data_IF_425578567770
#
_entry.id   IF_425578567770
#
_cell.length_a   1.000
_cell.length_b   1.000
_cell.length_c   1.000
_cell.angle_alpha   90.00
_cell.angle_beta   90.00
_cell.angle_gamma   90.00
#
_symmetry.space_group_name_H-M   'P 1'
#
loop_
_entity.id
_entity.type
_entity.pdbx_description
1 polymer ?
#
# COMPACT_ATOMS: atom_id res chain seq x y z
N UNK A 1 3.94 -5.42 -9.64
CA UNK A 1 4.75 -6.46 -8.54
C UNK A 1 4.32 -6.71 -7.44
N UNK A 2 3.04 -5.91 -6.96
CA UNK A 2 2.45 -5.82 -5.26
C UNK A 2 0.91 -6.32 -5.34
N UNK A 3 0.38 -6.47 -6.53
CA UNK A 3 -0.88 -7.41 -7.08
C UNK A 3 -0.55 -8.71 -5.81
N UNK A 4 0.54 -9.15 -6.06
CA UNK A 4 0.46 -10.63 -5.86
C UNK A 4 0.48 -10.44 -4.45
N UNK A 5 0.53 -9.46 -3.34
CA UNK A 5 -0.06 -9.28 -1.75
C UNK A 5 -1.11 -9.22 -1.53
N UNK A 6 -2.61 -8.77 -2.46
CA UNK A 6 -3.64 -9.09 -2.28
C UNK A 6 -4.22 -10.39 -2.33
N UNK A 7 -3.53 -11.13 -3.85
CA UNK A 7 -3.70 -12.10 -4.06
C UNK A 7 -3.45 -13.60 -2.69
N UNK A 8 -1.84 -12.90 -2.74
CA UNK A 8 -1.85 -13.93 -1.35
C UNK A 8 -2.82 -14.15 -0.33
N UNK A 9 -3.19 -13.06 0.34
CA UNK A 9 -3.82 -12.26 1.23
C UNK A 9 -5.18 -13.55 1.32
N UNK A 10 -5.87 -13.43 -0.62
CA UNK A 10 -7.13 -13.79 -0.44
C UNK A 10 -7.37 -15.25 -0.76
N UNK A 11 -5.94 -16.05 -0.54
CA UNK A 11 -5.81 -16.92 -0.80
C UNK A 11 -5.43 -17.87 0.25
N UNK A 12 -5.25 -17.17 1.71
CA UNK A 12 -4.54 -17.66 2.51
C UNK A 12 -5.58 -19.02 3.15
N UNK A 13 -7.00 -18.06 3.56
CA UNK A 13 -7.65 -19.32 4.51
C UNK A 13 -8.00 -20.37 3.39
N UNK A 14 -8.16 -20.54 2.37
CA UNK A 14 -8.63 -21.84 1.36
C UNK A 14 -7.57 -22.57 0.96
N UNK A 15 -6.47 -21.74 0.82
CA UNK A 15 -5.40 -22.79 -0.06
C UNK A 15 -3.72 -21.92 0.46
N UNK A 16 -3.45 -22.01 1.78
CA UNK A 16 -2.42 -21.96 2.39
C UNK A 16 -1.05 -21.59 1.87
N UNK A 17 -1.06 -23.05 1.38
CA UNK A 17 0.42 -23.33 0.75
C UNK A 17 0.63 -22.33 -0.93
N UNK A 18 -0.14 -22.35 -1.17
CA UNK A 18 -0.92 -21.64 -2.71
C UNK A 18 -0.16 -20.22 -2.21
N UNK A 19 -1.00 -19.79 -1.06
CA UNK A 19 -0.72 -18.26 -0.49
C UNK A 19 0.67 -17.85 -0.16
N UNK A 20 1.18 -18.67 0.51
CA UNK A 20 2.69 -18.81 0.38
C UNK A 20 3.52 -18.38 -1.00
N UNK A 21 3.43 -19.59 -1.41
CA UNK A 21 3.84 -19.24 -2.86
C UNK A 21 3.61 -17.70 -3.74
N UNK A 22 2.12 -17.19 -3.51
CA UNK A 22 1.68 -16.39 -4.79
C UNK A 22 2.55 -15.15 -3.58
N UNK A 23 3.12 -15.05 -2.37
CA UNK A 23 3.36 -14.33 -1.78
C UNK A 23 5.24 -14.25 -2.34
N UNK A 24 5.96 -15.31 -1.94
CA UNK A 24 7.12 -15.15 -2.42
C UNK A 24 7.33 -14.98 -4.00
N UNK A 25 6.28 -15.16 -4.69
CA UNK A 25 6.62 -15.42 -6.29
C UNK A 25 7.36 -14.07 -6.91
N UNK A 26 7.36 -12.99 -6.84
CA UNK A 26 8.07 -11.77 -6.96
C UNK A 26 9.96 -11.51 -6.23
N UNK A 27 9.82 -11.93 -5.23
CA UNK A 27 11.02 -12.50 -4.76
C UNK A 27 11.85 -13.80 -5.26
N UNK A 28 11.70 -14.64 -6.22
CA UNK A 28 12.37 -15.77 -6.64
C UNK A 28 12.93 -14.75 -7.91
N UNK A 29 12.60 -13.78 -8.16
CA UNK A 29 13.61 -13.35 -9.42
C UNK A 29 14.10 -11.69 -8.55
N UNK A 30 14.16 -11.70 -7.29
CA UNK A 30 14.68 -10.54 -6.11
C UNK A 30 16.24 -10.37 -6.54
N UNK A 31 16.67 -9.08 -7.63
CA UNK A 31 17.94 -8.85 -7.84
C UNK A 31 18.95 -9.08 -6.83
N UNK A 32 20.70 -8.24 -7.44
CA UNK A 32 21.41 -8.51 -6.29
C UNK A 32 21.43 -7.26 -5.35
N UNK A 33 20.50 -6.42 -5.88
CA UNK A 33 20.23 -4.89 -5.01
C UNK A 33 19.45 -5.02 -4.08
N UNK A 34 18.59 -6.11 -3.87
CA UNK A 34 17.37 -6.65 -3.28
C UNK A 34 16.09 -5.82 -3.76
N UNK A 35 16.21 -5.08 -5.20
CA UNK A 35 15.14 -4.86 -6.07
C UNK A 35 14.26 -6.03 -6.24
N UNK A 36 12.73 -5.87 -6.03
CA UNK A 36 11.56 -6.61 -7.17
C UNK A 36 11.61 -6.46 -8.52
N UNK A 37 11.55 -7.12 -9.38
CA UNK A 37 10.83 -6.96 -10.73
C UNK A 37 9.37 -6.25 -11.24
N UNK A 38 9.64 -5.70 -12.30
CA UNK A 38 8.09 -4.66 -12.40
C UNK A 38 6.87 -6.12 -12.35
N UNK A 39 7.76 -6.74 -13.26
CA UNK A 39 6.82 -7.38 -13.64
C UNK A 39 7.64 -9.34 -14.40
N UNK A 40 6.79 -10.38 -13.73
CA UNK A 40 7.26 -11.19 -14.70
C UNK A 40 5.97 -12.04 -15.49
N UNK A 41 6.53 -12.66 -16.71
CA UNK A 41 5.53 -13.00 -17.39
C UNK A 41 6.83 -14.64 -18.12
N UNK A 42 5.69 -15.17 -18.33
CA UNK A 42 6.25 -16.76 -19.53
C UNK A 42 7.27 -16.23 -20.01
N UNK A 43 7.62 -15.40 -20.80
CA UNK A 43 9.08 -14.85 -21.96
C UNK A 43 9.81 -13.79 -21.22
N UNK A 44 9.34 -13.07 -20.31
CA UNK A 44 10.57 -11.83 -19.85
C UNK A 44 9.89 -11.59 -18.59
N UNK A 45 11.24 -10.93 -17.91
CA UNK A 45 11.37 -10.42 -16.41
C UNK A 45 11.69 -9.09 -17.23
N UNK A 46 11.16 -8.07 -16.32
CA UNK A 46 11.00 -6.64 -16.72
C UNK A 46 10.97 -5.83 -15.20
N UNK A 47 12.28 -5.71 -15.71
CA UNK A 47 13.09 -4.41 -14.33
C UNK A 47 12.66 -2.78 -14.33
N UNK A 48 11.98 -2.56 -15.08
CA UNK A 48 11.77 -0.85 -15.68
C UNK A 48 11.42 0.15 -14.68
N UNK A 49 10.52 -0.64 -13.50
CA UNK A 49 10.10 -0.20 -12.46
C UNK A 49 9.77 -0.88 -11.34
N UNK A 50 9.99 -0.04 -10.12
CA UNK A 50 9.65 -1.00 -9.05
C UNK A 50 8.11 -0.74 -8.72
N UNK A 51 7.79 -1.25 -7.75
CA UNK A 51 6.20 -1.31 -6.92
C UNK A 51 6.55 -0.61 -5.15
N UNK A 52 5.38 -0.21 -4.62
CA UNK A 52 6.04 0.04 -3.60
C UNK A 52 5.53 -1.13 -2.67
N UNK A 53 6.08 -0.98 -1.07
CA UNK A 53 7.18 -1.75 -1.03
C UNK A 53 5.76 -2.30 0.20
N UNK A 54 4.83 -2.79 0.16
CA UNK A 54 3.82 -3.29 0.84
C UNK A 54 3.11 -4.58 1.71
N UNK A 55 4.94 -5.05 0.95
CA UNK A 55 5.11 -6.55 1.63
C UNK A 55 5.17 -6.87 3.65
N UNK A 56 5.46 -5.52 4.17
CA UNK A 56 5.26 -5.78 5.72
C UNK A 56 3.94 -6.34 5.89
N UNK A 57 3.23 -4.88 5.03
CA UNK A 57 1.44 -4.95 5.79
C UNK A 57 1.18 -6.26 5.26
N UNK A 58 1.16 -6.80 4.09
CA UNK A 58 0.78 -7.77 3.40
C UNK A 58 0.87 -9.14 4.33
N UNK A 59 2.88 -9.10 4.46
CA UNK A 59 2.92 -10.41 4.91
C UNK A 59 2.46 -10.54 6.51
N UNK A 60 2.84 -9.46 7.49
CA UNK A 60 1.74 -9.35 8.80
C UNK A 60 0.25 -10.12 8.58
N UNK A 61 -0.73 -9.47 7.20
CA UNK A 61 -1.79 -9.89 7.50
C UNK A 61 -2.13 -11.61 6.98
N UNK A 62 -0.96 -11.69 6.39
CA UNK A 62 -1.21 -13.26 5.27
C UNK A 62 -0.83 -14.03 6.83
N UNK A 63 0.20 -13.98 7.99
CA UNK A 63 0.48 -14.52 9.24
C UNK A 63 -1.01 -14.67 9.85
N UNK A 64 -1.71 -13.74 9.67
CA UNK A 64 -2.71 -13.94 10.57
C UNK A 64 -4.04 -14.42 10.26
N UNK A 65 -3.88 -14.70 8.89
CA UNK A 65 -4.97 -15.81 7.85
C UNK A 65 -4.55 -16.98 7.36
N UNK A 66 -3.49 -17.28 7.79
CA UNK A 66 -2.69 -18.44 7.23
C UNK A 66 -3.72 -19.57 9.00
N UNK A 67 -3.94 -21.13 8.10
CA UNK A 67 -4.50 -21.70 9.11
C UNK A 67 -3.76 -22.78 9.96
N UNK A 68 -2.48 -22.39 9.29
CA UNK A 68 -1.05 -23.32 9.90
C UNK A 68 -0.02 -22.15 9.89
N UNK A 69 0.68 -22.26 11.43
CA UNK A 69 1.90 -21.17 11.71
C UNK A 69 2.65 -21.32 10.87
N UNK A 70 3.61 -20.47 10.56
CA UNK A 70 4.75 -20.84 9.85
C UNK A 70 6.20 -20.84 10.82
N UNK A 71 6.70 -21.98 10.27
CA UNK A 71 8.07 -23.04 10.97
C UNK A 71 9.42 -21.75 10.78
N UNK A 72 10.29 -22.04 11.40
CA UNK A 72 11.26 -21.62 11.63
C UNK A 72 12.22 -21.08 10.31
N UNK A 73 12.07 -21.88 9.43
CA UNK A 73 12.62 -21.94 8.46
C UNK A 73 11.74 -21.27 7.67
N UNK A 74 10.74 -20.76 6.89
CA UNK A 74 9.99 -20.38 6.13
C UNK A 74 9.99 -18.36 7.29
N UNK A 75 9.77 -18.38 8.34
CA UNK A 75 10.08 -17.31 8.56
C UNK A 75 11.87 -16.29 8.54
N UNK A 76 12.67 -17.36 8.49
CA UNK A 76 13.82 -16.71 8.14
C UNK A 76 13.94 -16.44 6.73
N UNK A 77 13.12 -17.25 5.92
CA UNK A 77 13.61 -16.94 4.49
C UNK A 77 12.41 -15.86 3.76
N UNK A 78 11.36 -15.34 4.79
CA UNK A 78 10.63 -14.05 4.40
C UNK A 78 11.80 -13.04 5.40
N UNK A 79 12.16 -13.55 6.08
CA UNK A 79 13.01 -12.68 6.98
C UNK A 79 14.11 -11.77 6.05
N UNK A 80 15.14 -12.88 5.63
CA UNK A 80 15.62 -12.54 4.37
C UNK A 80 15.79 -11.74 3.39
N UNK A 81 14.75 -12.06 2.52
CA UNK A 81 13.90 -11.78 1.17
C UNK A 81 13.43 -10.05 1.90
N UNK A 82 12.64 -10.12 2.77
CA UNK A 82 12.23 -8.37 2.95
C UNK A 82 13.25 -7.73 3.79
N UNK A 83 14.40 -8.17 4.38
CA UNK A 83 15.35 -7.41 4.73
C UNK A 83 16.26 -6.71 3.59
N UNK A 84 16.52 -7.55 2.38
CA UNK A 84 17.02 -6.88 0.91
C UNK A 84 16.14 -6.28 0.36
N UNK A 85 15.29 -6.19 0.25
CA UNK A 85 13.94 -5.28 -0.68
C UNK A 85 14.10 -3.96 0.53
N UNK A 86 13.93 -3.86 1.53
CA UNK A 86 14.29 -3.01 2.69
C UNK A 86 15.15 -1.97 2.26
N UNK A 87 16.34 -2.93 2.44
CA UNK A 87 17.77 -2.15 2.60
C UNK A 87 18.24 -1.75 0.68
N UNK A 88 17.27 -2.45 -0.83
CA UNK A 88 17.59 -1.35 -1.66
C UNK A 88 16.56 0.28 -1.56
N UNK A 89 15.09 0.39 -0.77
CA UNK A 89 15.03 1.04 -0.96
C UNK A 89 15.57 2.57 0.26
N UNK A 90 15.83 1.99 1.35
CA UNK A 90 16.99 2.68 2.03
C UNK A 90 18.26 2.99 1.65
N UNK A 91 18.71 2.23 0.40
CA UNK A 91 20.12 2.46 0.31
C UNK A 91 20.19 3.16 -1.57
N UNK A 92 19.84 2.24 -1.55
CA UNK A 92 19.73 2.99 -3.72
C UNK A 92 18.64 3.77 -3.91
N UNK A 93 17.21 3.66 -3.77
CA UNK A 93 16.08 5.02 -3.22
C UNK A 93 16.21 5.88 -2.60
N UNK A 94 17.57 6.13 -2.31
CA UNK A 94 17.37 7.38 -1.10
C UNK A 94 18.66 8.30 -1.82
N UNK A 95 18.41 9.25 -1.91
CA UNK A 95 19.67 10.60 -2.25
C UNK A 95 20.55 10.96 -1.18
N UNK A 96 21.71 10.69 -1.27
CA UNK A 96 22.74 11.19 -0.88
C UNK A 96 22.57 12.09 0.49
N UNK A 97 22.57 11.97 1.58
CA UNK A 97 22.44 13.17 3.17
C UNK A 97 20.57 13.11 3.27
N UNK A 98 19.85 12.33 2.01
CA UNK A 98 18.29 12.72 2.18
C UNK A 98 17.71 11.60 3.50
N UNK A 99 17.08 12.04 4.42
CA UNK A 99 16.38 11.14 5.04
C UNK A 99 15.41 9.98 4.93
N UNK A 100 14.65 10.47 4.12
CA UNK A 100 13.14 9.30 3.24
C UNK A 100 13.80 9.03 1.86
N UNK A 101 13.04 7.75 1.37
CA UNK A 101 13.58 7.57 -0.07
C UNK A 101 12.72 8.17 -1.03
N UNK A 102 13.01 7.90 -2.27
CA UNK A 102 11.82 8.63 -3.25
C UNK A 102 11.46 7.12 -4.34
N UNK A 103 10.75 7.58 -4.65
CA UNK A 103 9.93 7.01 -6.25
C UNK A 103 10.81 7.90 -7.33
N UNK A 104 11.29 7.04 -8.35
CA UNK A 104 11.94 7.55 -9.42
C UNK A 104 10.96 8.12 -10.57
N UNK A 105 9.84 7.04 -10.66
CA UNK A 105 8.54 7.86 -11.52
C UNK A 105 7.36 7.26 -10.85
N UNK A 106 6.64 8.02 -11.55
CA UNK A 106 4.72 7.72 -11.19
C UNK A 106 4.45 6.01 -11.32
N UNK A 107 5.38 5.18 -12.00
CA UNK A 107 4.98 3.94 -11.99
C UNK A 107 5.61 2.97 -10.77
N UNK A 108 6.82 3.91 -10.42
CA UNK A 108 6.97 3.38 -8.66
C UNK A 108 6.51 2.95 -7.80
N UNK A 109 5.36 4.10 -7.73
CA UNK A 109 4.52 3.86 -6.45
C UNK A 109 3.30 3.40 -6.72
N UNK A 110 2.91 2.96 -8.24
CA UNK A 110 1.89 1.76 -8.97
C UNK A 110 0.55 2.89 -9.21
N UNK A 111 0.99 4.12 -8.97
CA UNK A 111 -0.06 5.62 -9.43
C UNK A 111 0.08 5.91 -10.51
N UNK A 112 0.51 5.77 -11.56
CA UNK A 112 1.17 6.25 -12.80
C UNK A 112 1.74 7.64 -12.85
N UNK A 113 0.26 8.11 -13.45
CA UNK A 113 -0.31 9.28 -13.51
C UNK A 113 -0.85 9.98 -12.81
N UNK A 114 -0.89 9.68 -11.52
CA UNK A 114 -1.17 10.53 -10.54
C UNK A 114 -1.13 11.76 -10.11
N UNK A 115 -1.79 12.66 -9.92
CA UNK A 115 -1.53 13.90 -9.78
C UNK A 115 -0.07 14.76 -8.91
N UNK A 116 0.15 14.03 -7.95
CA UNK A 116 1.06 13.90 -6.83
C UNK A 116 2.51 13.67 -8.01
N UNK A 117 2.39 13.23 -9.14
CA UNK A 117 3.77 13.67 -9.65
C UNK A 117 3.65 14.56 -11.25
N UNK A 118 2.69 15.13 -11.02
CA UNK A 118 2.89 16.28 -12.31
C UNK A 118 4.10 16.88 -12.15
N UNK A 119 4.24 18.00 -10.93
CA UNK A 119 5.12 19.02 -11.20
C UNK A 119 6.60 18.18 -11.07
N UNK A 120 7.29 17.22 -10.42
CA UNK A 120 8.34 16.61 -11.15
C UNK A 120 8.63 14.85 -11.03
N UNK A 121 9.13 14.16 -11.18
CA UNK A 121 9.05 12.86 -11.84
C UNK A 121 9.92 11.86 -10.55
N UNK A 122 10.95 12.69 -9.85
CA UNK A 122 11.54 11.51 -9.12
C UNK A 122 11.23 12.66 -7.46
N UNK A 123 10.27 12.22 -6.56
CA UNK A 123 9.68 12.73 -5.94
C UNK A 123 9.85 11.84 -4.23
N UNK A 124 9.60 13.00 -3.02
CA UNK A 124 9.46 12.14 -2.01
C UNK A 124 8.51 12.29 -1.54
N UNK A 125 7.57 10.93 -1.11
CA UNK A 125 5.95 11.03 -0.73
C UNK A 125 6.08 10.10 0.61
N UNK A 126 4.96 10.89 1.18
CA UNK A 126 4.62 10.16 2.66
C UNK A 126 4.09 8.44 2.42
N UNK A 127 2.91 8.39 1.20
CA UNK A 127 2.79 7.10 1.43
C UNK A 127 4.16 6.02 1.44
N UNK A 128 4.98 5.97 0.42
CA UNK A 128 5.86 5.93 0.70
C UNK A 128 6.64 5.15 1.84
N UNK A 129 6.75 6.44 2.88
CA UNK A 129 7.61 6.12 4.00
C UNK A 129 6.80 5.62 4.76
N UNK A 130 5.15 5.94 4.73
CA UNK A 130 4.53 4.98 5.35
C UNK A 130 4.31 3.73 5.65
N UNK A 131 4.67 3.20 3.83
CA UNK A 131 4.79 1.75 3.68
C UNK A 131 5.67 0.76 3.94
N UNK A 132 7.36 1.99 4.00
CA UNK A 132 8.28 1.24 4.60
C UNK A 132 8.55 1.11 6.20
N UNK A 133 7.89 2.29 6.97
CA UNK A 133 7.37 2.41 8.29
C UNK A 133 6.73 0.52 8.86
N UNK A 134 5.95 0.38 8.17
CA UNK A 134 5.04 -0.88 8.13
C UNK A 134 5.58 -2.12 7.76
N UNK A 135 6.89 -1.99 6.52
CA UNK A 135 7.51 -2.82 6.55
C UNK A 135 9.17 -3.37 7.41
N UNK A 136 9.85 -1.86 8.09
CA UNK A 136 10.59 -1.90 9.50
C UNK A 136 9.82 -2.68 10.82
N UNK A 137 8.25 -1.94 11.13
CA UNK A 137 7.35 -2.57 12.16
C UNK A 137 7.73 -4.16 12.13
N UNK A 138 6.93 -4.53 10.47
CA UNK A 138 7.29 -6.57 10.41
C UNK A 138 8.44 -7.18 10.54
N UNK A 139 10.09 -6.22 10.10
CA UNK A 139 11.27 -6.76 10.17
C UNK A 139 11.20 -6.44 11.70
N UNK A 140 11.63 -6.00 12.50
CA UNK A 140 11.35 -6.03 14.13
C UNK A 140 11.02 -7.24 14.79
N UNK A 141 9.46 -7.13 14.02
CA UNK A 141 8.95 -8.19 14.73
C UNK A 141 9.21 -9.68 14.52
N UNK A 142 9.96 -10.13 13.40
CA UNK A 142 10.24 -11.12 13.03
C UNK A 142 11.75 -11.14 13.89
N UNK A 143 12.20 -10.11 13.69
CA UNK A 143 13.90 -10.35 14.34
C UNK A 143 13.44 -10.83 15.35
N UNK A 144 12.66 -10.15 16.63
CA UNK A 144 12.05 -10.64 17.88
C UNK A 144 12.40 -12.25 18.11
N UNK A 145 11.04 -12.62 16.98
CA UNK A 145 10.90 -13.97 16.84
C UNK A 145 12.17 -15.11 16.93
N UNK A 146 12.82 -14.68 15.50
CA UNK A 146 14.20 -15.14 15.04
C UNK A 146 15.03 -15.22 16.13
N UNK A 147 14.63 -14.35 17.64
CA UNK A 147 16.04 -14.16 18.43
C UNK A 147 17.12 -13.14 18.01
N UNK A 148 16.91 -12.48 16.51
CA UNK A 148 18.10 -11.78 16.31
C UNK A 148 18.13 -10.15 17.07
N UNK A 149 18.25 -9.91 18.39
CA UNK A 149 17.78 -8.74 19.11
C UNK A 149 18.04 -7.50 18.78
N UNK A 150 19.93 -7.20 17.91
CA UNK A 150 20.54 -6.30 17.30
C UNK A 150 19.78 -5.83 16.28
N UNK A 151 18.86 -7.04 15.15
CA UNK A 151 18.52 -6.44 13.99
C UNK A 151 16.85 -5.89 14.52
N UNK A 152 16.45 -6.40 15.87
CA UNK A 152 15.04 -5.95 15.99
C UNK A 152 15.16 -4.29 16.56
N UNK A 153 16.41 -4.54 17.45
CA UNK A 153 16.95 -3.06 17.45
C UNK A 153 16.91 -1.75 16.28
N UNK A 154 17.73 -2.36 15.32
CA UNK A 154 18.22 -1.49 14.33
C UNK A 154 16.98 -1.27 13.57
N UNK A 155 16.34 -2.42 13.21
CA UNK A 155 14.93 -2.03 12.46
C UNK A 155 13.63 -1.26 13.36
N UNK A 156 13.24 -1.30 14.50
CA UNK A 156 13.10 -0.18 15.75
C UNK A 156 13.18 1.20 15.59
N UNK A 157 14.47 1.70 15.81
CA UNK A 157 15.29 2.68 15.25
C UNK A 157 14.83 3.21 14.05
N UNK A 158 15.33 2.58 12.97
CA UNK A 158 15.03 2.99 11.99
C UNK A 158 13.49 3.67 11.15
N UNK A 159 12.55 2.79 12.01
CA UNK A 159 11.10 3.00 11.97
C UNK A 159 10.72 4.16 12.65
N UNK A 160 11.35 4.49 13.94
CA UNK A 160 10.99 5.61 14.39
C UNK A 160 11.93 6.90 13.23
N UNK A 161 12.77 6.63 13.16
CA UNK A 161 13.86 7.84 12.55
C UNK A 161 13.16 8.50 10.92
N UNK A 162 12.47 6.94 10.57
CA UNK A 162 11.66 7.57 9.34
C UNK A 162 10.40 8.43 9.32
N UNK A 163 9.65 7.53 10.57
CA UNK A 163 8.36 8.50 10.93
C UNK A 163 8.41 9.53 11.24
N UNK A 164 9.97 9.93 12.16
CA UNK A 164 9.95 11.41 12.55
C UNK A 164 10.46 12.63 11.32
N UNK A 165 11.28 11.94 10.09
CA UNK A 165 11.14 12.25 9.32
C UNK A 165 9.80 12.90 8.44
N UNK A 166 9.40 11.78 7.98
CA UNK A 166 7.95 12.05 7.50
C UNK A 166 7.00 12.65 7.99
N UNK A 167 6.39 12.89 9.12
CA UNK A 167 6.21 13.66 10.32
C UNK A 167 6.70 15.28 9.71
N UNK A 168 8.45 15.24 10.11
CA UNK A 168 8.98 16.94 10.21
C UNK A 168 8.86 17.69 8.36
N UNK A 169 9.19 16.91 7.67
CA UNK A 169 9.33 17.20 6.22
C UNK A 169 8.26 16.99 5.50
N UNK A 170 7.10 16.21 5.52
CA UNK A 170 6.10 15.75 4.66
C UNK A 170 4.58 16.41 5.37
N UNK A 171 4.46 16.70 7.01
CA UNK A 171 3.48 17.05 7.63
C UNK A 171 3.42 18.55 7.86
N UNK A 172 2.25 19.04 7.23
CA UNK A 172 2.11 20.26 7.16
C UNK A 172 1.23 21.17 8.58
N UNK A 173 0.57 20.34 9.40
CA UNK A 173 -0.14 20.77 10.34
C UNK A 173 -1.94 20.27 9.74
N UNK A 174 -1.83 19.93 8.21
CA UNK A 174 -3.40 19.58 7.89
C UNK A 174 -2.97 18.63 6.69
N UNK A 175 -2.50 18.66 6.13
CA UNK A 175 -1.87 17.42 5.40
C UNK A 175 -0.28 17.23 4.51
N UNK A 176 -0.43 16.42 4.15
CA UNK A 176 0.81 15.58 3.77
C UNK A 176 1.11 16.46 2.23
N UNK A 177 2.38 16.99 2.13
CA UNK A 177 2.96 17.31 1.24
C UNK A 177 4.11 16.10 0.32
N UNK A 178 4.02 16.35 -0.79
CA UNK A 178 5.07 15.71 -1.73
C UNK A 178 6.57 16.71 -1.70
N UNK A 179 7.30 16.57 -2.24
CA UNK A 179 8.82 17.31 -2.53
C UNK A 179 9.09 16.91 -3.66
N UNK A 180 10.00 17.30 -4.84
CA UNK A 180 10.70 16.96 -5.41
C UNK A 180 12.73 17.07 -5.08
N UNK A 181 12.90 15.46 -5.41
CA UNK A 181 14.41 15.35 -4.44
C UNK A 181 15.25 16.24 -4.99
N UNK A 182 15.13 17.11 -6.19
CA UNK A 182 16.17 18.00 -6.95
C UNK A 182 15.76 19.50 -6.58
N UNK A 183 14.93 20.01 -6.30
CA UNK A 183 14.38 21.20 -6.23
C UNK A 183 13.95 21.57 -4.15
N UNK A 184 13.20 20.50 -3.73
CA UNK A 184 13.38 20.61 -2.27
C UNK A 184 11.64 21.18 -2.41
N UNK A 185 11.11 21.83 -3.27
CA UNK A 185 9.97 22.51 -3.10
C UNK A 185 8.94 21.85 -3.13
N UNK A 186 7.96 21.82 -2.05
CA UNK A 186 6.89 21.22 -1.40
C UNK A 186 5.50 21.26 -2.36
N UNK A 187 4.76 20.27 -2.46
CA UNK A 187 3.51 20.59 -3.36
C UNK A 187 2.52 19.88 -2.53
N UNK A 188 1.07 20.16 -2.73
CA UNK A 188 0.18 18.69 -2.43
C UNK A 188 -0.86 18.95 -3.38
N UNK A 189 -1.33 18.04 -3.72
CA UNK A 189 -2.80 17.69 -4.90
C UNK A 189 -3.72 17.14 -3.90
N UNK A 190 -4.85 16.71 -5.29
CA UNK A 190 -6.36 16.62 -4.18
C UNK A 190 -6.27 14.99 -4.34
N UNK A 191 -5.31 13.93 -4.96
CA UNK A 191 -4.98 12.49 -5.39
C UNK A 191 -4.86 12.19 -4.16
N UNK A 192 -5.96 11.21 -3.76
CA UNK A 192 -5.98 9.81 -3.09
C UNK A 192 -4.08 9.43 -2.42
N UNK A 193 -3.59 9.58 -3.05
CA UNK A 193 -2.24 8.83 -2.65
C UNK A 193 -1.82 9.72 -1.70
N UNK A 194 -2.01 11.28 -1.53
CA UNK A 194 -1.68 12.06 -0.48
C UNK A 194 -2.08 11.28 0.57
N UNK A 195 -2.89 10.39 1.23
CA UNK A 195 -3.85 10.62 1.78
C UNK A 195 -3.86 8.75 2.37
N UNK A 196 -2.77 8.19 1.52
CA UNK A 196 -2.58 7.00 1.88
C UNK A 196 -1.24 6.71 2.95
N UNK A 197 -0.75 7.51 3.65
CA UNK A 197 -0.14 7.30 5.28
C UNK A 197 -1.32 6.66 6.15
N UNK A 198 -2.47 6.92 5.55
CA UNK A 198 -3.55 6.37 6.25
C UNK A 198 -3.33 4.73 6.58
N UNK A 199 -2.57 4.03 6.03
CA UNK A 199 -2.03 3.04 5.85
C UNK A 199 -1.16 2.38 7.02
N UNK A 200 -0.84 3.39 8.19
CA UNK A 200 0.29 3.00 9.48
C UNK A 200 -1.02 3.05 10.55
N UNK A 201 -2.58 3.29 10.36
CA UNK A 201 -3.46 2.99 11.38
C UNK A 201 -2.85 3.22 12.59
N UNK A 202 -2.95 2.38 13.38
CA UNK A 202 -2.35 3.01 15.15
C UNK A 202 -1.36 3.26 15.10
N UNK A 203 -0.19 3.47 14.31
CA UNK A 203 0.64 4.11 14.35
C UNK A 203 1.22 5.70 14.28
N UNK A 204 -0.18 6.02 13.66
CA UNK A 204 -0.59 7.40 13.44
C UNK A 204 -0.73 8.23 14.80
N UNK A 205 0.00 9.66 15.07
CA UNK A 205 -0.59 10.43 15.81
C UNK A 205 -2.30 10.86 15.44
N UNK A 206 -2.82 11.14 16.44
CA UNK A 206 -3.95 10.88 16.39
C UNK A 206 -4.61 12.05 15.36
N UNK A 207 -3.87 13.33 15.64
CA UNK A 207 -4.42 14.59 14.97
C UNK A 207 -4.63 14.07 13.69
N UNK A 208 -3.15 13.55 13.32
CA UNK A 208 -3.03 13.41 11.69
C UNK A 208 -3.56 12.06 11.30
N UNK A 209 -3.89 11.21 11.96
CA UNK A 209 -5.36 10.23 11.46
C UNK A 209 -6.54 10.69 11.29
N UNK A 210 -7.03 11.90 12.69
CA UNK A 210 -8.03 12.19 12.19
C UNK A 210 -8.31 13.65 11.26
N UNK A 211 -7.30 14.20 10.57
CA UNK A 211 -7.39 14.80 9.30
C UNK A 211 -7.10 14.44 8.11
N UNK A 212 -6.73 12.79 8.34
CA UNK A 212 -6.60 12.16 7.02
C UNK A 212 -7.89 11.37 7.13
N UNK A 213 -8.60 11.08 7.91
CA UNK A 213 -9.90 10.03 7.50
C UNK A 213 -10.88 11.38 7.45
N UNK A 214 -10.91 12.34 8.00
CA UNK A 214 -12.02 13.34 7.54
C UNK A 214 -11.62 14.04 5.85
N UNK A 215 -10.05 13.74 5.04
CA UNK A 215 -9.86 13.75 3.82
C UNK A 215 -10.74 13.11 2.80
N UNK A 216 -9.85 11.39 3.46
CA UNK A 216 -10.73 10.15 2.87
C UNK A 216 -12.46 10.11 2.87
N UNK A 217 -12.80 10.95 3.94
CA UNK A 217 -14.65 11.00 3.71
C UNK A 217 -14.78 11.56 2.59
N UNK A 218 -14.02 12.66 2.11
CA UNK A 218 -14.46 13.70 1.06
C UNK A 218 -14.16 12.95 -0.40
N UNK A 219 -13.16 11.98 -0.24
CA UNK A 219 -13.30 10.91 -1.89
C UNK A 219 -14.12 10.00 -2.08
N UNK A 220 -14.85 10.01 -0.74
CA UNK A 220 -15.59 8.32 -0.58
C UNK A 220 -17.18 8.95 -1.43
N UNK A 221 -17.19 8.28 -2.70
CA UNK A 221 -18.42 8.74 -3.42
C UNK A 221 -19.35 7.31 -3.37
N UNK A 222 -20.49 7.40 -4.15
CA UNK A 222 -21.73 6.33 -3.91
C UNK A 222 -21.02 4.99 -4.45
N UNK A 223 -20.42 4.89 -5.21
CA UNK A 223 -19.31 3.61 -5.41
C UNK A 223 -18.16 3.09 -4.75
N UNK A 224 -17.84 3.78 -4.10
CA UNK A 224 -16.38 4.48 -3.34
C UNK A 224 -15.31 5.06 -3.24
N UNK A 225 -13.79 4.77 -2.92
CA UNK A 225 -13.12 5.66 -2.84
C UNK A 225 -12.26 6.27 -4.36
N UNK A 226 -12.40 7.20 -4.98
CA UNK A 226 -11.93 8.27 -6.04
C UNK A 226 -10.53 8.58 -5.28
N UNK A 227 -9.60 8.42 -6.55
CA UNK A 227 -8.48 8.47 -6.37
C UNK A 227 -7.65 9.83 -6.59
N UNK A 228 -8.42 10.42 -7.37
CA UNK A 228 -8.66 12.00 -7.55
C UNK A 228 -10.05 12.61 -6.50
N UNK A 229 -9.99 14.01 -6.17
CA UNK A 229 -11.00 14.43 -5.63
C UNK A 229 -12.30 14.54 -6.82
N UNK A 230 -13.26 14.30 -6.76
CA UNK A 230 -14.49 14.30 -7.90
C UNK A 230 -14.40 15.99 -8.38
N UNK A 231 -14.54 16.97 -7.50
CA UNK A 231 -14.50 18.72 -7.16
C UNK A 231 -12.85 19.12 -7.71
N UNK A 232 -11.79 17.92 -7.86
CA UNK A 232 -10.58 18.31 -8.69
C UNK A 232 -10.71 19.23 -10.35
N UNK A 233 -10.22 20.26 -10.06
CA UNK A 233 -9.74 20.46 -11.60
C UNK A 233 -9.58 19.15 -12.57
N UNK A 234 -8.45 18.40 -12.21
CA UNK A 234 -7.66 17.36 -12.24
C UNK A 234 -8.82 16.10 -12.75
N UNK A 235 -9.54 15.88 -11.85
CA UNK A 235 -10.60 14.73 -11.40
C UNK A 235 -11.44 14.33 -13.31
N UNK A 236 -10.82 13.17 -13.63
CA UNK A 236 -11.03 12.36 -14.77
C UNK A 236 -11.75 10.62 -14.45
N UNK A 237 -13.17 11.39 -15.31
CA UNK A 237 -13.95 9.86 -15.01
C UNK A 237 -13.49 8.53 -15.52
N UNK A 238 -12.51 8.46 -16.75
CA UNK A 238 -12.11 7.54 -17.00
C UNK A 238 -10.16 7.76 -17.19
N UNK A 239 -9.72 8.25 -16.07
CA UNK A 239 -8.35 8.76 -15.73
C UNK A 239 -7.47 7.96 -15.20
N UNK A 240 -7.64 7.05 -15.24
CA UNK A 240 -6.68 6.04 -14.62
C UNK A 240 -6.90 6.49 -13.07
N UNK A 241 -5.26 6.57 -12.72
CA UNK A 241 -5.00 7.06 -11.28
C UNK A 241 -5.57 8.59 -10.82
N UNK A 242 -6.30 9.41 -12.16
CA UNK A 242 -7.38 10.78 -11.38
C UNK A 242 -8.25 10.48 -11.48
N UNK A 243 -9.44 9.84 -11.01
CA UNK A 243 -10.43 9.60 -10.72
C UNK A 243 -11.38 8.14 -10.25
N UNK A 244 -10.87 7.24 -10.98
CA UNK A 244 -11.08 5.98 -11.15
C UNK A 244 -11.25 5.18 -9.42
N UNK A 245 -11.86 4.65 -8.98
CA UNK A 245 -12.16 3.58 -7.85
C UNK A 245 -11.13 2.44 -8.56
N UNK A 246 -9.79 2.08 -7.11
CA UNK A 246 -9.65 0.80 -7.19
C UNK A 246 -8.69 0.01 -6.23
N UNK A 247 -8.95 -0.87 -6.09
CA UNK A 247 -9.15 -2.50 -5.29
C UNK A 247 -8.37 -2.20 -4.26
N UNK A 248 -6.78 -2.26 -4.85
CA UNK A 248 -5.50 -1.80 -3.69
C UNK A 248 -5.77 -0.60 -2.88
N UNK A 249 -5.88 0.84 -3.38
CA UNK A 249 -6.41 1.88 -2.33
C UNK A 249 -7.45 1.56 -1.50
N UNK A 250 -8.42 0.55 -2.18
CA UNK A 250 -9.20 0.59 -0.73
C UNK A 250 -8.93 -0.28 0.17
N UNK A 251 -8.63 -1.28 -0.12
CA UNK A 251 -8.04 -2.25 0.64
C UNK A 251 -6.91 -1.60 2.29
N UNK A 252 -6.25 -1.01 1.31
CA UNK A 252 -5.08 -0.17 2.53
C UNK A 252 -5.92 0.79 3.29
N UNK A 253 -6.68 1.84 2.54
CA UNK A 253 -7.52 2.86 3.47
C UNK A 253 -8.56 2.19 4.26
N UNK A 254 -9.03 1.06 4.21
CA UNK A 254 -10.26 0.56 4.97
C UNK A 254 -9.45 -0.19 6.12
N UNK A 255 -7.93 -0.98 6.05
CA UNK A 255 -7.83 -1.29 6.95
C UNK A 255 -7.11 -0.49 8.13
N UNK A 256 -6.35 0.24 6.94
CA UNK A 256 -5.58 1.49 8.08
C UNK A 256 -6.70 2.60 8.82
N UNK A 257 -7.90 2.99 8.47
CA UNK A 257 -8.59 3.52 8.95
C UNK A 257 -9.25 2.46 10.40
N UNK A 258 -9.55 1.34 9.87
CA UNK A 258 -10.11 1.10 10.97
C UNK A 258 -9.34 0.11 12.01
N UNK A 259 -7.71 0.01 11.67
CA UNK A 259 -6.60 -0.31 12.80
C UNK A 259 -6.28 1.65 13.64
N UNK A 260 -6.70 2.69 13.15
CA UNK A 260 -6.96 3.75 14.14
C UNK A 260 -7.90 4.31 14.46
N UNK A 261 -9.05 3.03 14.69
CA UNK A 261 -9.82 3.38 15.50
C UNK A 261 -11.69 4.13 14.59
N UNK A 262 -11.56 4.73 13.06
CA UNK A 262 -12.43 5.18 12.60
C UNK A 262 -13.17 3.82 11.50
N UNK A 263 -13.56 3.14 12.90
CA UNK A 263 -14.27 1.78 12.20
C UNK A 263 -15.39 1.90 11.71
N UNK A 264 -16.26 3.02 11.98
CA UNK A 264 -17.75 3.91 10.83
C UNK A 264 -17.43 4.18 9.38
N UNK A 265 -16.09 4.50 9.36
CA UNK A 265 -15.60 5.12 8.06
C UNK A 265 -15.04 4.12 7.21
N UNK A 266 -14.22 3.13 7.58
CA UNK A 266 -14.03 1.67 7.69
C UNK A 266 -15.15 1.28 6.81
N UNK A 267 -16.49 0.98 7.75
CA UNK A 267 -17.56 0.32 7.20
C UNK A 267 -18.04 0.66 6.13
N UNK A 268 -18.08 1.80 6.32
CA UNK A 268 -18.46 2.40 4.64
C UNK A 268 -17.84 2.32 3.10
N UNK A 269 -16.36 2.40 3.64
CA UNK A 269 -15.85 1.95 2.28
C UNK A 269 -16.11 0.45 1.93
N UNK A 270 -15.89 -0.08 3.25
CA UNK A 270 -16.06 -1.89 2.63
C UNK A 270 -17.48 -1.87 2.09
N UNK A 271 -18.12 -1.19 2.37
CA UNK A 271 -19.46 -1.27 2.18
C UNK A 271 -19.77 -0.98 0.58
N UNK A 272 -19.42 0.03 0.12
CA UNK A 272 -19.52 0.56 -0.86
C UNK A 272 -18.77 -0.07 -2.59
N UNK A 273 -17.34 -0.77 -1.70
CA UNK A 273 -16.46 -1.46 -2.31
C UNK A 273 -17.16 -2.83 -2.68
N UNK A 274 -17.86 -3.63 -1.85
CA UNK A 274 -18.07 -4.63 -1.73
C UNK A 274 -19.79 -4.70 -3.02
N UNK A 275 -20.16 -3.53 -2.63
CA UNK A 275 -21.84 -3.54 -3.88
C UNK A 275 -21.06 -3.07 -4.47
N UNK A 276 -20.10 -2.38 -4.99
CA UNK A 276 -19.70 -2.05 -6.51
C UNK A 276 -18.73 -3.49 -7.36
N UNK A 277 -18.42 -4.22 -6.70
CA UNK A 277 -18.24 -5.70 -6.68
C UNK A 277 -19.22 -6.10 -7.43
N UNK A 278 -20.25 -6.46 -6.65
CA UNK A 278 -21.23 -7.59 -6.78
C UNK A 278 -22.42 -6.90 -8.07
N UNK A 279 -22.14 -5.33 -8.21
CA UNK A 279 -23.42 -5.10 -9.09
C UNK A 279 -22.62 -4.90 -10.39
N UNK A 280 -21.08 -4.84 -10.76
CA UNK A 280 -20.52 -4.34 -11.87
C UNK A 280 -19.34 -4.79 -11.92
N UNK A 281 -19.26 -5.98 -11.51
CA UNK A 281 -18.00 -7.24 -11.67
C UNK A 281 -16.68 -6.97 -10.80
N UNK A 282 -15.76 -7.17 -11.91
CA UNK A 282 -14.15 -7.71 -10.76
C UNK A 282 -13.33 -6.61 -12.23
N UNK A 283 -13.55 -5.45 -12.19
CA UNK A 283 -12.99 -4.61 -13.78
C UNK A 283 -11.97 -4.24 -12.46
N UNK A 284 -10.29 -3.67 -13.26
CA UNK A 284 -9.22 -3.64 -12.88
C UNK A 284 -9.34 -2.29 -12.21
N UNK A 285 -10.58 -1.25 -12.62
CA UNK A 285 -10.77 -0.24 -11.52
C UNK A 285 -11.95 0.39 -12.01
N UNK A 286 -12.94 0.66 -11.63
CA UNK A 286 -14.38 1.71 -12.00
C UNK A 286 -14.75 3.29 -12.02
N UNK A 287 -15.48 3.58 -12.67
CA UNK A 287 -15.65 5.19 -12.83
C UNK A 287 -16.53 5.21 -11.35
N UNK A 288 -15.42 6.90 -10.70
CA UNK A 288 -15.90 6.68 -9.29
C UNK A 288 -17.86 7.08 -9.30
N UNK A 289 -18.00 8.00 -10.25
CA UNK A 289 -19.47 8.20 -10.11
C UNK A 289 -20.64 7.52 -10.51
N UNK A 290 -20.00 6.61 -11.57
CA UNK A 290 -21.23 5.17 -12.26
C UNK A 290 -20.96 4.64 -11.75
N UNK A 291 -19.77 4.02 -11.04
CA UNK A 291 -19.52 2.57 -11.18
C UNK A 291 -19.21 1.86 -11.89
N UNK A 292 -19.34 2.30 -13.60
CA UNK A 292 -19.08 1.74 -14.70
C UNK A 292 -17.34 0.67 -14.47
N UNK A 293 -16.88 -0.21 -14.48
CA UNK A 293 -15.94 -1.16 -14.68
C UNK A 293 -14.93 -0.52 -16.29
N UNK A 294 -13.40 -0.30 -16.14
CA UNK A 294 -13.10 0.10 -16.89
C UNK A 294 -11.23 -1.00 -16.73
N UNK A 295 -10.73 -0.65 -18.13
CA UNK A 295 -9.66 -1.72 -18.65
C UNK A 295 -9.78 -2.87 -18.78
N UNK A 296 -9.45 -3.75 -17.83
CA UNK A 296 -9.55 -5.07 -17.42
C UNK A 296 -10.89 -5.59 -16.87
N UNK A 297 -11.80 -6.29 -17.41
CA UNK A 297 -12.92 -6.41 -16.41
C UNK A 297 -12.95 -8.00 -15.57
N UNK A 298 -12.36 -8.48 -15.68
CA UNK A 298 -11.87 -9.71 -14.91
C UNK A 298 -10.37 -9.71 -13.90
N UNK A 299 -10.17 -8.77 -13.35
CA UNK A 299 -8.96 -8.41 -12.86
C UNK A 299 -8.53 -9.32 -11.30
N UNK A 300 -7.70 -9.70 -11.33
CA UNK A 300 -7.42 -10.47 -9.84
C UNK A 300 -7.62 -9.92 -8.69
N UNK A 301 -7.32 -8.81 -8.38
CA UNK A 301 -6.64 -7.92 -7.68
C UNK A 301 -8.23 -7.43 -6.51
N UNK A 302 -8.96 -7.38 -7.86
CA UNK A 302 -10.07 -6.91 -7.66
C UNK A 302 -11.46 -7.99 -7.24
N UNK A 303 -11.26 -8.98 -7.16
CA UNK A 303 -11.82 -10.31 -7.07
C UNK A 303 -11.33 -10.59 -5.31
N UNK A 304 -9.68 -10.73 -5.64
CA UNK A 304 -9.19 -10.79 -4.23
C UNK A 304 -9.39 -9.58 -2.91
N UNK A 305 -9.39 -8.50 -3.35
CA UNK A 305 -9.52 -7.27 -2.49
C UNK A 305 -11.09 -7.01 -1.75
N UNK A 306 -12.25 -8.24 -3.14
CA UNK A 306 -13.32 -8.26 -2.73
C UNK A 306 -14.05 -9.44 -1.94
N UNK A 307 -13.04 -10.37 -1.82
CA UNK A 307 -12.95 -11.79 -0.96
C UNK A 307 -12.52 -11.37 0.49
N UNK A 308 -11.25 -10.50 0.19
CA UNK A 308 -10.63 -9.90 2.02
C UNK A 308 -11.98 -9.20 2.70
N UNK A 309 -12.26 -8.15 2.15
CA UNK A 309 -13.79 -7.60 2.67
C UNK A 309 -15.09 -7.88 3.01
N UNK A 310 -15.20 -9.24 1.92
CA UNK A 310 -16.20 -9.69 2.29
C UNK A 310 -16.32 -10.91 3.34
N UNK A 311 -15.33 -11.25 3.80
CA UNK A 311 -14.59 -12.64 4.60
C UNK A 311 -14.63 -12.08 6.01
N UNK A 312 -13.99 -10.68 6.10
CA UNK A 312 -14.19 -9.83 6.71
C UNK A 312 -15.29 -8.89 7.69
N UNK A 313 -16.45 -8.33 6.59
CA UNK A 313 -17.86 -8.33 6.68
C UNK A 313 -18.21 -10.10 7.63
N UNK A 314 -18.38 -10.86 6.79
CA UNK A 314 -19.03 -12.18 7.66
C UNK A 314 -18.30 -12.51 8.85
N UNK A 315 -16.98 -12.18 9.44
CA UNK A 315 -16.84 -12.42 10.74
C UNK A 315 -17.49 -11.17 11.31
N UNK A 316 -17.63 -10.03 11.54
CA UNK A 316 -17.98 -9.34 12.25
C UNK A 316 -19.79 -9.12 12.17
N UNK A 317 -20.54 -9.51 11.51
CA UNK A 317 -21.48 -9.51 11.32
C UNK A 317 -22.05 -11.13 12.08
N UNK A 318 -21.24 -11.86 12.00
CA UNK A 318 -21.93 -13.55 12.29
C UNK A 318 -21.34 -13.64 14.33
N UNK A 319 -20.53 -12.71 14.69
CA UNK A 319 -20.85 -12.24 16.41
C UNK A 319 -21.50 -11.24 16.96
#
# INVERSE_FOLDING_TARGET
SWDHCFNALALASGSPELAWDQFHLPFDHQDETGALPDSVTHSEVLYNFVKPPIHGWAFGHLRRLLTTPLGQAELTEAYDRLTRWTDFWLAARRAPGAALPHYQHGNDSGWDNATTFDPARVVVTADLAAFLILQLHQLADLADELRRPDDALRWRRTAAETQAAMLDQLWTGDRFVARGVGSGDPWSTSSLLDLMPVALGEHLPDDVSNALAARIEAHLTPYGLATELPTSPHYLSDGYWRGPIWAPATVLVEDGLRRAGHQRLADDVSARFRALCETHGFAENFDALTGTGLRDRAYTWTAASYLLLAEAHTHRVGH
#
